data_IF_888130063035
#
_entry.id   IF_888130063035
#
_cell.length_a   1.000
_cell.length_b   1.000
_cell.length_c   1.000
_cell.angle_alpha   90.00
_cell.angle_beta   90.00
_cell.angle_gamma   90.00
#
_symmetry.space_group_name_H-M   'P 1'
#
loop_
_entity.id
_entity.type
_entity.pdbx_description
1 polymer ?
#
# COMPACT_ATOMS: atom_id res chain seq x y z
N UNK A 1 56.03 -18.13 31.12
CA UNK A 1 54.96 -16.68 31.16
C UNK A 1 55.02 -15.86 29.57
N UNK A 2 54.74 -16.59 29.18
CA UNK A 2 52.94 -16.30 28.66
C UNK A 2 52.87 -15.11 27.40
N UNK A 3 52.46 -15.41 25.93
CA UNK A 3 51.81 -15.30 24.67
C UNK A 3 51.00 -15.39 25.30
N UNK A 4 49.74 -14.57 24.68
CA UNK A 4 48.29 -14.37 24.36
C UNK A 4 47.76 -13.60 25.89
N UNK A 5 46.60 -12.48 25.08
CA UNK A 5 45.60 -12.55 23.84
C UNK A 5 45.48 -11.23 23.59
N UNK A 6 46.00 -10.26 22.47
CA UNK A 6 45.00 -9.97 21.35
C UNK A 6 43.94 -10.10 21.42
N UNK A 7 42.98 -10.15 21.60
CA UNK A 7 41.42 -10.68 21.05
C UNK A 7 40.95 -9.05 20.17
N UNK A 8 41.34 -9.51 18.86
CA UNK A 8 40.49 -8.59 17.66
C UNK A 8 38.51 -9.34 18.56
N UNK A 9 38.42 -7.72 18.65
CA UNK A 9 36.90 -8.03 18.97
C UNK A 9 36.53 -7.67 18.16
N UNK A 10 36.22 -8.62 16.92
CA UNK A 10 34.98 -8.62 15.95
C UNK A 10 33.89 -8.21 15.94
N UNK A 11 33.80 -7.04 15.87
CA UNK A 11 32.66 -6.41 15.98
C UNK A 11 31.64 -6.56 15.55
N UNK A 12 31.03 -7.60 15.42
CA UNK A 12 29.90 -8.25 14.44
C UNK A 12 28.39 -6.89 14.74
N UNK A 13 28.46 -6.01 13.57
CA UNK A 13 27.86 -5.33 13.92
C UNK A 13 26.30 -6.01 13.25
N UNK A 14 25.51 -6.27 14.46
CA UNK A 14 24.19 -7.18 13.76
C UNK A 14 23.15 -5.80 13.67
N UNK A 15 23.62 -4.52 13.23
CA UNK A 15 22.58 -3.29 12.64
C UNK A 15 21.56 -3.11 11.14
N UNK A 16 20.69 -4.07 11.86
CA UNK A 16 19.71 -4.59 10.95
C UNK A 16 19.03 -3.05 10.51
N UNK A 17 19.14 -2.10 10.98
CA UNK A 17 18.62 -1.14 10.76
C UNK A 17 18.54 -0.19 9.04
N UNK A 18 19.46 -0.68 8.67
CA UNK A 18 19.80 0.06 7.18
C UNK A 18 19.08 -1.11 6.85
N UNK A 19 18.71 -1.70 6.83
CA UNK A 19 18.00 -3.35 6.17
C UNK A 19 16.51 -2.71 6.28
N UNK A 20 16.15 -2.79 7.78
CA UNK A 20 14.39 -2.27 8.15
C UNK A 20 14.02 -0.79 7.35
N UNK A 21 15.33 0.25 6.97
CA UNK A 21 14.42 1.34 7.09
C UNK A 21 14.68 0.82 4.92
N UNK A 22 15.33 0.21 4.54
CA UNK A 22 14.99 -0.46 3.21
C UNK A 22 13.78 -1.23 2.77
N UNK A 23 13.04 -1.81 3.72
CA UNK A 23 11.40 -2.61 4.29
C UNK A 23 10.86 -1.31 4.09
N UNK A 24 11.02 -0.35 5.49
CA UNK A 24 9.76 0.30 5.51
C UNK A 24 9.59 1.35 4.67
N UNK A 25 10.91 1.86 3.59
CA UNK A 25 11.15 3.02 2.62
C UNK A 25 10.03 1.85 1.82
N UNK A 26 10.40 1.06 1.23
CA UNK A 26 9.29 0.12 0.10
C UNK A 26 7.77 0.18 0.28
N UNK A 27 7.64 -0.40 1.65
CA UNK A 27 6.15 -0.38 2.07
C UNK A 27 5.37 0.89 1.94
N UNK A 28 6.17 2.55 1.91
CA UNK A 28 5.52 3.63 1.79
C UNK A 28 5.69 3.89 0.63
N UNK A 29 7.10 3.49 -0.44
CA UNK A 29 6.95 3.45 -2.12
C UNK A 29 5.65 3.09 -2.80
N UNK A 30 5.64 1.99 -1.52
CA UNK A 30 4.31 1.15 -2.19
C UNK A 30 2.94 2.10 -2.46
N UNK A 31 2.40 2.33 -1.24
CA UNK A 31 1.46 3.10 -0.97
C UNK A 31 1.24 4.65 -1.59
N UNK A 32 2.70 5.28 -1.83
CA UNK A 32 2.43 6.38 -2.75
C UNK A 32 2.43 6.25 -3.90
N UNK A 33 2.75 5.24 -4.64
CA UNK A 33 2.99 4.64 -6.09
C UNK A 33 0.88 4.51 -6.54
N UNK A 34 0.47 3.82 -5.36
CA UNK A 34 -0.64 2.59 -5.57
C UNK A 34 -1.48 3.89 -5.38
N UNK A 35 -1.79 5.22 -4.53
CA UNK A 35 -2.39 6.30 -4.33
C UNK A 35 -2.63 6.87 -6.18
N UNK A 36 -1.27 7.20 -6.70
CA UNK A 36 -0.80 8.11 -7.70
C UNK A 36 -1.39 6.94 -8.97
N UNK A 37 -1.21 5.50 -9.12
CA UNK A 37 -2.35 4.94 -10.20
C UNK A 37 -3.69 4.39 -9.99
N UNK A 38 -4.44 4.72 -8.44
CA UNK A 38 -5.55 4.45 -8.02
C UNK A 38 -6.81 4.14 -9.13
N UNK A 39 -6.45 5.34 -10.03
CA UNK A 39 -8.11 5.49 -11.06
C UNK A 39 -7.93 4.19 -11.62
N UNK A 40 -6.25 3.39 -12.44
CA UNK A 40 -6.27 2.15 -13.25
C UNK A 40 -5.89 1.06 -12.53
N UNK A 41 -5.39 1.17 -10.95
CA UNK A 41 -5.11 -0.04 -10.71
C UNK A 41 -6.14 -1.23 -10.25
N UNK A 42 -5.58 -2.40 -10.38
CA UNK A 42 -6.41 -3.45 -9.89
C UNK A 42 -6.09 -3.90 -8.51
N UNK A 43 -4.56 -4.13 -8.81
CA UNK A 43 -3.93 -4.53 -7.37
C UNK A 43 -2.15 -4.23 -7.17
N UNK A 44 -2.14 -4.43 -5.83
CA UNK A 44 -0.65 -4.41 -5.94
C UNK A 44 -0.37 -5.73 -5.07
N UNK A 45 1.17 -5.68 -5.53
CA UNK A 45 1.91 -6.54 -4.70
C UNK A 45 3.45 -5.91 -4.25
N UNK A 46 3.32 -6.00 -3.02
CA UNK A 46 4.95 -5.70 -2.16
C UNK A 46 5.67 -6.70 -1.81
N UNK A 47 7.38 -7.17 -2.73
CA UNK A 47 7.61 -7.69 -2.26
C UNK A 47 7.21 -8.85 -3.52
N UNK A 48 7.13 -8.63 -4.59
CA UNK A 48 6.56 -9.69 -5.41
C UNK A 48 7.68 -10.49 -6.12
N UNK A 49 7.88 -11.40 -7.02
CA UNK A 49 9.11 -12.43 -7.37
C UNK A 49 9.74 -11.32 -8.75
N UNK A 50 8.78 -10.77 -9.39
CA UNK A 50 9.17 -9.90 -10.36
C UNK A 50 10.17 -8.39 -10.11
N UNK A 51 9.48 -7.52 -8.99
CA UNK A 51 10.22 -6.39 -8.25
C UNK A 51 9.95 -6.10 -6.97
N UNK A 52 10.43 -5.29 -6.26
CA UNK A 52 10.47 -4.59 -4.86
C UNK A 52 8.54 -3.80 -4.88
N UNK A 53 7.87 -3.28 -5.62
CA UNK A 53 6.31 -3.38 -5.87
C UNK A 53 5.78 -3.30 -7.47
N UNK A 54 4.72 -4.45 -7.48
CA UNK A 54 4.36 -4.60 -8.51
C UNK A 54 2.70 -3.98 -8.39
N UNK A 55 2.48 -3.39 -9.84
CA UNK A 55 1.03 -2.74 -9.42
C UNK A 55 0.63 -3.25 -10.48
N UNK A 56 -0.82 -4.40 -10.54
CA UNK A 56 -1.24 -4.57 -12.19
C UNK A 56 -2.64 -3.44 -12.08
N UNK A 57 -2.60 -3.05 -13.79
CA UNK A 57 -4.07 -2.08 -14.11
C UNK A 57 -4.88 -3.30 -14.39
N UNK A 58 -6.33 -2.47 -14.48
CA UNK A 58 -7.59 -3.01 -14.94
C UNK A 58 -7.48 -3.55 -16.33
N UNK A 59 -6.61 -2.78 -17.51
CA UNK A 59 -6.34 -3.64 -18.57
C UNK A 59 -5.22 -4.48 -18.84
N UNK A 60 -4.64 -5.58 -17.44
CA UNK A 60 -3.80 -6.11 -17.50
C UNK A 60 -2.25 -5.31 -17.55
N UNK A 61 -2.05 -4.74 -17.74
CA UNK A 61 -0.40 -3.64 -17.91
C UNK A 61 -0.34 -3.94 -16.04
N UNK A 62 1.32 -3.97 -16.50
CA UNK A 62 2.05 -3.74 -15.13
C UNK A 62 2.79 -2.45 -15.07
N UNK A 63 2.79 -2.07 -13.61
CA UNK A 63 4.10 -1.03 -13.17
C UNK A 63 4.81 -2.21 -12.51
N UNK A 64 5.98 -2.27 -12.86
CA UNK A 64 6.73 -2.87 -11.90
C UNK A 64 8.03 -1.69 -11.29
N UNK A 65 8.20 -1.77 -10.18
CA UNK A 65 8.65 -0.68 -9.36
C UNK A 65 10.01 -1.63 -8.71
N UNK A 66 11.40 -0.83 -8.68
CA UNK A 66 12.43 -0.91 -7.73
C UNK A 66 12.50 0.29 -6.39
N UNK A 67 12.50 -0.03 -5.63
CA UNK A 67 12.26 0.78 -4.48
C UNK A 67 13.80 1.11 -3.82
N UNK A 68 14.73 2.18 -4.01
CA UNK A 68 16.00 2.21 -3.54
C UNK A 68 16.18 3.38 -2.46
N UNK A 69 16.36 3.11 -1.24
CA UNK A 69 16.53 4.27 0.06
C UNK A 69 17.61 4.05 0.55
N UNK A 70 18.29 5.01 0.92
CA UNK A 70 19.76 5.71 1.96
C UNK A 70 18.86 6.32 3.42
N UNK A 71 19.18 6.06 4.15
CA UNK A 71 19.51 6.21 5.49
C UNK A 71 20.09 7.70 5.94
N UNK A 72 21.27 8.30 5.19
CA UNK A 72 22.21 8.94 4.67
C UNK A 72 21.97 9.64 3.65
N UNK A 73 21.14 10.05 3.24
CA UNK A 73 21.12 10.20 1.58
C UNK A 73 22.12 11.64 0.98
N UNK A 74 23.23 11.82 2.13
CA UNK A 74 24.20 12.63 1.39
C UNK A 74 25.84 12.37 1.07
N UNK A 75 25.11 10.67 0.81
CA UNK A 75 26.36 10.31 0.44
C UNK A 75 26.57 9.88 -0.83
N UNK A 76 27.26 10.21 -1.87
CA UNK A 76 27.07 10.77 -3.68
C UNK A 76 27.37 9.03 -4.34
N UNK A 77 28.30 8.85 -3.53
CA UNK A 77 28.55 7.26 -3.93
C UNK A 77 27.72 6.44 -3.94
N UNK A 78 26.90 6.36 -2.44
CA UNK A 78 25.93 5.20 -2.60
C UNK A 78 24.72 5.47 -3.75
N UNK A 79 24.31 6.81 -4.05
CA UNK A 79 23.53 7.40 -5.00
C UNK A 79 23.50 6.74 -6.17
N UNK A 80 24.89 6.50 -6.81
CA UNK A 80 24.98 5.85 -8.09
C UNK A 80 24.58 4.75 -8.50
N UNK A 81 25.26 3.97 -7.22
CA UNK A 81 25.25 1.94 -7.50
C UNK A 81 23.75 2.07 -6.89
N UNK A 82 22.60 2.56 -6.68
CA UNK A 82 21.27 2.14 -6.55
C UNK A 82 20.82 2.29 -7.34
N UNK A 83 21.30 3.38 -8.37
CA UNK A 83 20.11 3.41 -9.67
C UNK A 83 20.94 2.25 -10.72
N UNK A 84 22.25 1.94 -10.17
CA UNK A 84 22.67 0.65 -11.54
C UNK A 84 21.97 -0.14 -10.79
N UNK A 85 21.74 -0.51 -9.61
CA UNK A 85 21.59 -1.93 -9.00
C UNK A 85 20.06 -2.03 -9.40
N UNK A 86 18.73 -0.56 -9.52
CA UNK A 86 17.58 -0.74 -9.84
C UNK A 86 17.44 -1.15 -11.19
N UNK A 87 18.31 0.06 -12.37
CA UNK A 87 17.98 -0.75 -13.68
C UNK A 87 18.62 -2.05 -14.15
N UNK A 88 19.80 -3.07 -13.44
CA UNK A 88 19.70 -4.07 -13.29
C UNK A 88 18.42 -5.32 -13.15
N UNK A 89 17.57 -4.59 -12.03
CA UNK A 89 16.58 -5.65 -11.37
C UNK A 89 15.55 -5.33 -12.60
N UNK A 90 15.13 -3.89 -13.27
CA UNK A 90 14.07 -3.74 -13.85
C UNK A 90 14.17 -4.28 -15.20
N UNK A 91 15.45 -4.25 -15.86
CA UNK A 91 15.93 -4.56 -17.21
C UNK A 91 15.43 -6.19 -17.01
N UNK A 92 15.00 -7.10 -15.69
CA UNK A 92 14.87 -8.40 -16.00
C UNK A 92 12.85 -8.57 -16.53
N UNK A 93 12.28 -7.21 -15.85
CA UNK A 93 10.88 -6.96 -16.25
C UNK A 93 10.54 -7.28 -17.89
N UNK A 94 9.56 -7.73 -18.22
CA UNK A 94 8.77 -7.61 -19.50
C UNK A 94 8.51 -6.06 -19.72
N UNK A 95 9.24 -5.20 -20.72
CA UNK A 95 8.56 -4.02 -21.00
C UNK A 95 7.50 -3.69 -21.89
N UNK A 96 7.18 -4.92 -22.84
CA UNK A 96 6.45 -4.61 -23.49
C UNK A 96 4.82 -4.01 -23.07
N UNK A 97 4.10 -3.07 -23.01
CA UNK A 97 3.00 -2.48 -22.67
C UNK A 97 3.12 -2.17 -21.01
N UNK A 98 3.92 -2.40 -20.47
CA UNK A 98 4.13 -2.50 -18.95
C UNK A 98 5.09 -0.96 -19.02
N UNK A 99 5.00 -0.43 -17.32
CA UNK A 99 5.70 0.61 -17.18
C UNK A 99 6.92 -0.02 -15.85
N UNK A 100 8.21 0.67 -16.06
CA UNK A 100 9.76 0.26 -15.38
C UNK A 100 9.42 1.53 -14.46
N UNK A 101 9.89 1.57 -13.40
CA UNK A 101 9.73 2.35 -12.12
C UNK A 101 10.90 2.68 -11.49
N UNK A 102 11.25 3.65 -11.18
CA UNK A 102 12.65 4.03 -10.34
C UNK A 102 11.69 4.53 -9.32
N UNK A 103 11.85 4.12 -8.39
CA UNK A 103 11.68 5.15 -7.10
C UNK A 103 12.69 5.18 -5.51
N UNK A 104 12.90 6.41 -5.22
CA UNK A 104 14.04 6.20 -4.12
C UNK A 104 13.74 8.00 -3.38
N UNK A 105 14.42 7.91 -2.25
CA UNK A 105 14.50 9.17 -0.97
C UNK A 105 15.81 9.82 -1.49
N UNK A 106 16.60 9.72 -2.51
CA UNK A 106 17.78 10.34 -2.98
C UNK A 106 17.38 11.52 -3.48
N UNK A 107 17.42 12.75 -3.10
CA UNK A 107 16.87 14.17 -3.79
C UNK A 107 18.10 14.34 -4.98
N UNK A 108 19.02 14.31 -5.66
CA UNK A 108 19.99 14.68 -6.83
C UNK A 108 20.40 12.98 -6.84
N UNK A 109 19.92 12.45 -7.68
CA UNK A 109 19.93 10.99 -8.27
C UNK A 109 20.87 11.64 -9.07
N UNK A 110 20.85 12.51 -9.90
CA UNK A 110 20.84 12.87 -11.16
C UNK A 110 21.30 14.45 -11.06
N UNK A 111 22.70 14.63 -11.58
CA UNK A 111 23.55 16.50 -11.28
C UNK A 111 22.70 17.20 -11.74
N UNK A 112 22.69 17.22 -13.20
CA UNK A 112 22.39 17.75 -13.88
C UNK A 112 20.92 18.70 -13.55
N UNK A 113 20.22 18.02 -12.82
CA UNK A 113 18.88 19.08 -11.87
C UNK A 113 18.36 18.59 -11.07
N UNK A 114 19.21 19.21 -10.00
CA UNK A 114 18.44 18.68 -8.62
C UNK A 114 17.24 18.70 -8.06
N UNK A 115 16.85 18.06 -7.15
CA UNK A 115 15.08 17.90 -7.22
C UNK A 115 14.10 18.58 -8.18
N UNK A 116 14.64 17.59 -9.59
CA UNK A 116 13.86 17.87 -11.12
C UNK A 116 12.38 17.32 -10.76
N UNK A 117 12.45 15.56 -9.92
CA UNK A 117 11.43 14.99 -10.10
C UNK A 117 10.40 15.32 -8.49
N UNK A 118 10.62 16.56 -8.08
CA UNK A 118 10.23 16.48 -6.74
C UNK A 118 8.87 15.56 -6.13
N UNK A 119 9.28 14.62 -5.86
CA UNK A 119 7.92 13.82 -5.72
C UNK A 119 6.78 13.73 -6.87
N UNK A 120 6.96 13.40 -7.80
CA UNK A 120 6.55 13.36 -9.19
C UNK A 120 6.76 12.08 -9.80
N UNK A 121 6.09 11.48 -10.37
CA UNK A 121 6.23 10.17 -11.47
C UNK A 121 6.48 10.74 -12.81
N UNK A 122 8.20 10.84 -13.24
CA UNK A 122 8.18 11.53 -14.71
C UNK A 122 9.30 10.46 -15.59
N UNK A 123 8.27 9.84 -16.59
CA UNK A 123 9.00 9.52 -17.66
C UNK A 123 10.38 10.02 -18.39
N UNK A 124 11.04 8.85 -18.94
CA UNK A 124 12.68 9.14 -19.28
C UNK A 124 12.16 10.26 -20.62
N UNK A 125 10.99 9.93 -21.30
CA UNK A 125 11.32 11.18 -22.45
C UNK A 125 10.86 12.29 -22.07
N UNK A 126 10.01 12.82 -20.73
CA UNK A 126 9.68 14.02 -20.33
C UNK A 126 10.82 14.83 -19.62
N UNK A 127 11.95 13.60 -19.31
CA UNK A 127 12.99 13.95 -18.92
C UNK A 127 13.62 15.34 -19.24
N UNK A 128 14.71 16.04 -18.29
CA UNK A 128 15.93 17.14 -19.29
C UNK A 128 16.91 16.42 -20.27
N UNK A 129 17.45 16.55 -21.16
CA UNK A 129 18.23 16.67 -21.92
C UNK A 129 19.41 15.76 -20.85
N UNK A 130 19.94 16.76 -20.00
CA UNK A 130 20.80 16.76 -19.48
C UNK A 130 20.46 15.13 -18.33
N UNK A 131 19.24 14.90 -17.87
CA UNK A 131 19.25 13.44 -16.81
C UNK A 131 19.16 12.90 -18.21
N UNK A 132 18.61 12.58 -19.31
CA UNK A 132 18.41 11.60 -20.03
C UNK A 132 19.56 11.08 -20.26
N UNK A 133 20.77 11.89 -20.65
CA UNK A 133 22.36 11.98 -21.15
C UNK A 133 22.69 11.16 -19.92
N UNK A 134 22.68 11.37 -18.52
CA UNK A 134 22.79 10.72 -17.48
C UNK A 134 22.52 9.35 -17.04
N UNK A 135 21.28 9.07 -17.40
CA UNK A 135 20.67 8.01 -17.11
C UNK A 135 21.39 6.82 -18.74
N UNK A 136 21.22 7.70 -19.63
CA UNK A 136 22.11 6.52 -20.44
C UNK A 136 23.54 6.05 -20.76
N UNK A 137 24.10 7.63 -20.07
CA UNK A 137 25.56 6.83 -19.54
C UNK A 137 25.23 5.88 -18.44
N UNK A 138 24.91 5.99 -17.87
CA UNK A 138 24.59 4.69 -16.90
C UNK A 138 24.40 3.51 -17.07
N UNK A 139 23.42 3.78 -18.09
CA UNK A 139 23.60 1.97 -18.08
C UNK A 139 24.21 1.19 -19.77
N UNK A 140 25.10 2.23 -20.27
CA UNK A 140 26.12 2.26 -20.96
C UNK A 140 27.63 1.38 -19.98
N UNK A 141 27.69 2.44 -19.06
CA UNK A 141 27.94 1.72 -18.05
C UNK A 141 28.32 0.66 -17.19
N UNK A 142 27.39 0.18 -16.95
CA UNK A 142 26.71 -1.29 -16.45
C UNK A 142 27.02 -2.40 -17.52
N UNK A 143 26.91 -2.18 -18.46
CA UNK A 143 26.93 -3.02 -19.64
C UNK A 143 28.39 -3.00 -20.16
N UNK A 144 29.26 -2.25 -19.71
CA UNK A 144 30.70 -2.15 -19.69
C UNK A 144 31.41 -2.70 -18.39
N UNK A 145 30.64 -2.86 -17.69
CA UNK A 145 31.26 -3.23 -16.36
C UNK A 145 30.76 -4.75 -16.04
N UNK A 146 29.50 -5.16 -16.94
CA UNK A 146 29.28 -6.55 -16.76
C UNK A 146 30.51 -7.39 -17.50
N UNK A 147 31.15 -6.82 -18.58
CA UNK A 147 31.63 -7.26 -19.77
C UNK A 147 33.22 -7.30 -19.38
N UNK A 148 33.41 -6.42 -17.91
CA UNK A 148 34.73 -6.53 -17.78
C UNK A 148 34.89 -7.52 -16.43
N UNK A 149 33.40 -7.42 -15.58
CA UNK A 149 33.38 -8.76 -15.30
C UNK A 149 33.65 -10.51 -15.52
N UNK A 150 33.05 -10.46 -16.84
CA UNK A 150 33.21 -11.55 -17.71
C UNK A 150 34.45 -12.05 -18.35
N UNK A 151 35.42 -11.07 -18.35
CA UNK A 151 36.64 -11.22 -18.44
C UNK A 151 37.46 -11.85 -17.85
N UNK A 152 37.07 -11.51 -16.41
CA UNK A 152 37.39 -11.93 -15.08
C UNK A 152 37.56 -13.21 -14.75
N UNK A 153 36.16 -13.18 -14.78
CA UNK A 153 35.24 -14.42 -14.53
C UNK A 153 36.07 -16.05 -14.73
N UNK A 154 36.02 -17.12 -14.15
CA UNK A 154 36.69 -18.54 -14.57
C UNK A 154 35.22 -19.21 -14.46
N UNK A 155 34.51 -19.27 -13.83
CA UNK A 155 33.51 -20.06 -13.35
C UNK A 155 32.24 -19.90 -14.76
N UNK A 156 32.29 -21.00 -15.37
CA UNK A 156 30.99 -20.77 -16.54
C UNK A 156 29.97 -20.43 -16.23
N UNK A 157 29.09 -21.06 -15.06
CA UNK A 157 27.57 -20.60 -14.56
C UNK A 157 27.91 -19.30 -14.25
N UNK A 158 28.48 -18.16 -13.70
CA UNK A 158 28.78 -17.08 -13.95
C UNK A 158 28.89 -16.45 -14.84
N UNK A 159 29.75 -16.73 -15.65
CA UNK A 159 29.89 -16.42 -16.80
C UNK A 159 28.80 -16.21 -17.94
N UNK A 160 27.83 -17.07 -17.76
CA UNK A 160 26.51 -17.31 -18.75
C UNK A 160 25.57 -16.29 -18.02
N UNK A 161 25.31 -16.49 -16.32
CA UNK A 161 24.55 -15.79 -15.64
C UNK A 161 25.07 -14.22 -16.06
N UNK A 162 26.16 -13.94 -16.19
CA UNK A 162 26.40 -12.32 -16.44
C UNK A 162 26.30 -12.07 -18.14
N UNK A 163 26.60 -12.93 -18.65
CA UNK A 163 26.03 -12.86 -20.25
C UNK A 163 24.38 -12.40 -20.28
N UNK A 164 23.61 -13.24 -19.76
CA UNK A 164 22.13 -12.96 -19.98
C UNK A 164 21.75 -11.37 -19.33
N UNK A 165 22.26 -11.15 -18.03
CA UNK A 165 22.19 -10.18 -17.16
C UNK A 165 22.58 -8.84 -18.44
N UNK A 166 23.77 -8.86 -18.91
CA UNK A 166 24.72 -7.91 -19.76
C UNK A 166 23.15 -7.96 -21.18
N UNK A 167 23.16 -8.80 -21.65
CA UNK A 167 21.53 -8.77 -22.90
C UNK A 167 21.00 -8.07 -22.29
N UNK A 168 20.36 -8.04 -21.35
CA UNK A 168 19.00 -7.94 -20.64
C UNK A 168 19.18 -6.20 -20.67
N UNK A 169 20.58 -5.67 -19.98
CA UNK A 169 20.73 -4.25 -19.90
C UNK A 169 20.82 -3.45 -21.26
N UNK A 170 21.63 -4.03 -22.35
CA UNK A 170 21.79 -3.43 -23.48
C UNK A 170 20.62 -3.49 -24.05
N UNK A 171 19.56 -4.63 -24.10
CA UNK A 171 17.68 -4.50 -24.39
C UNK A 171 16.86 -3.41 -23.64
N UNK A 172 17.96 -2.78 -22.63
CA UNK A 172 16.58 -2.13 -21.68
C UNK A 172 15.92 -0.52 -22.44
N UNK A 173 14.31 -1.54 -22.09
CA UNK A 173 13.48 -0.63 -23.13
C UNK A 173 13.58 1.10 -22.47
N UNK A 174 14.26 1.93 -22.47
CA UNK A 174 14.47 2.97 -21.79
C UNK A 174 13.00 3.75 -21.45
N UNK A 175 12.96 3.84 -22.78
CA UNK A 175 11.41 4.55 -23.05
C UNK A 175 10.12 4.12 -22.08
N UNK A 176 9.97 3.09 -21.54
CA UNK A 176 9.61 2.39 -20.61
C UNK A 176 9.64 2.79 -19.42
N UNK A 177 10.75 3.67 -19.22
CA UNK A 177 11.22 3.90 -17.37
C UNK A 177 10.36 5.36 -17.26
N UNK A 178 10.64 4.86 -16.33
CA UNK A 178 9.75 6.11 -14.95
C UNK A 178 10.22 6.32 -14.16
N UNK A 179 11.07 7.35 -13.51
CA UNK A 179 11.51 7.87 -12.29
C UNK A 179 10.55 8.81 -11.35
N UNK A 180 11.03 8.42 -10.17
CA UNK A 180 10.30 8.92 -8.88
C UNK A 180 10.82 9.15 -7.66
N UNK A 181 10.60 10.23 -6.91
CA UNK A 181 11.15 10.87 -5.67
C UNK A 181 10.26 10.64 -4.56
N UNK A 182 11.09 10.07 -3.32
CA UNK A 182 10.30 10.60 -2.35
C UNK A 182 11.21 11.42 -1.54
N UNK A 183 10.90 12.34 -1.64
CA UNK A 183 12.26 13.59 -0.68
C UNK A 183 11.08 14.64 0.09
N UNK A 184 11.62 14.98 1.61
CA UNK A 184 12.63 14.33 2.13
C UNK A 184 11.58 12.86 2.74
N UNK A 185 12.82 11.92 2.89
CA UNK A 185 12.36 10.64 3.91
C UNK A 185 13.58 10.55 4.80
N UNK A 186 13.67 11.20 5.70
CA UNK A 186 15.01 10.86 6.35
C UNK A 186 14.49 11.29 8.23
N UNK A 187 15.29 10.68 8.90
CA UNK A 187 14.88 11.16 10.15
C UNK A 187 13.92 10.53 11.28
N UNK A 188 13.24 11.09 12.31
CA UNK A 188 11.88 10.05 12.82
C UNK A 188 10.97 10.04 12.32
N UNK A 189 9.75 9.46 12.63
CA UNK A 189 8.69 8.92 11.85
C UNK A 189 7.84 10.15 11.64
N UNK A 190 7.96 11.24 12.20
CA UNK A 190 7.55 12.88 11.85
C UNK A 190 7.39 13.08 10.54
N UNK A 191 8.99 13.52 10.31
CA UNK A 191 9.59 13.76 9.15
C UNK A 191 9.98 13.03 8.19
N UNK A 192 9.74 11.62 8.22
CA UNK A 192 9.84 10.53 7.60
C UNK A 192 8.79 10.45 6.54
N UNK A 193 7.06 10.50 7.10
CA UNK A 193 6.28 10.27 6.60
C UNK A 193 5.68 11.20 5.81
N UNK A 194 5.89 12.59 6.19
CA UNK A 194 5.22 13.86 5.40
C UNK A 194 4.81 13.86 4.22
N UNK A 195 5.59 13.09 3.08
CA UNK A 195 5.44 13.52 1.77
C UNK A 195 4.38 12.10 1.34
N UNK A 196 4.32 11.43 2.40
CA UNK A 196 3.40 10.09 2.11
C UNK A 196 2.25 10.14 2.48
N UNK A 197 2.25 11.04 4.06
CA UNK A 197 0.84 11.83 4.99
C UNK A 197 0.35 12.71 3.84
N UNK A 198 0.91 13.54 2.93
CA UNK A 198 0.55 14.78 1.98
C UNK A 198 -0.25 14.10 0.94
N UNK A 199 0.56 12.71 0.22
CA UNK A 199 -0.13 12.65 -0.78
C UNK A 199 -1.35 11.80 -0.08
N UNK A 200 -1.79 10.76 0.79
CA UNK A 200 -2.82 10.41 1.80
C UNK A 200 -3.69 11.66 1.39
N UNK A 201 -3.49 12.82 1.44
CA UNK A 201 -4.41 13.84 2.11
C UNK A 201 -4.86 14.53 1.05
N UNK A 202 -3.70 14.58 -0.14
CA UNK A 202 -4.76 14.81 -1.83
C UNK A 202 -5.36 13.81 -1.99
N UNK A 203 -4.77 12.28 -1.70
CA UNK A 203 -5.96 11.30 -2.54
C UNK A 203 -7.40 11.36 -1.92
N UNK A 204 -7.62 11.60 -0.48
CA UNK A 204 -8.84 11.57 0.25
C UNK A 204 -9.17 12.88 -0.29
N UNK A 205 -8.95 14.20 -0.51
CA UNK A 205 -8.98 14.92 -1.01
C UNK A 205 -9.55 15.56 -2.28
N UNK A 206 -8.97 15.32 -2.84
CA UNK A 206 -8.50 15.43 -4.81
C UNK A 206 -9.68 14.73 -5.74
N UNK A 207 -9.16 13.45 -5.17
CA UNK A 207 -9.38 12.04 -5.58
C UNK A 207 -11.03 11.27 -5.33
N UNK A 208 -10.69 11.28 -4.05
CA UNK A 208 -12.19 10.73 -3.54
C UNK A 208 -12.95 11.70 -2.81
N UNK A 209 -12.56 13.03 -3.17
CA UNK A 209 -13.75 14.06 -2.73
C UNK A 209 -14.41 14.59 -1.38
N UNK A 210 -13.33 13.92 -0.42
CA UNK A 210 -13.63 14.15 1.24
C UNK A 210 -13.59 15.86 1.62
N UNK A 211 -14.20 16.36 2.76
CA UNK A 211 -14.19 17.65 2.89
C UNK A 211 -12.22 17.31 3.79
N UNK A 212 -11.93 18.64 3.86
CA UNK A 212 -10.06 18.97 4.47
C UNK A 212 -10.35 18.18 5.59
N UNK A 213 -11.59 18.81 6.67
CA UNK A 213 -11.33 17.95 7.95
C UNK A 213 -11.58 16.52 8.56
N UNK A 214 -12.95 15.84 7.39
CA UNK A 214 -12.51 14.23 7.17
C UNK A 214 -11.43 13.51 7.26
N UNK A 215 -10.92 14.29 5.73
CA UNK A 215 -9.57 13.82 5.52
C UNK A 215 -8.19 13.61 6.71
N UNK A 216 -8.13 14.71 7.24
CA UNK A 216 -7.63 15.23 8.53
C UNK A 216 -7.83 14.38 9.45
N UNK A 217 -8.69 14.01 9.76
CA UNK A 217 -9.47 13.51 10.91
C UNK A 217 -8.74 11.83 10.91
N UNK A 218 -8.88 11.04 9.25
CA UNK A 218 -8.49 10.07 9.40
C UNK A 218 -7.42 9.58 8.85
N UNK A 219 -6.31 10.49 8.66
CA UNK A 219 -5.06 10.46 7.49
C UNK A 219 -4.05 9.81 8.70
N UNK A 220 -3.81 9.90 9.52
CA UNK A 220 -3.19 9.26 10.45
C UNK A 220 -3.18 7.86 10.92
N UNK A 221 -4.45 7.61 11.05
CA UNK A 221 -4.74 6.47 11.08
C UNK A 221 -4.67 5.26 10.27
N UNK A 222 -5.08 6.07 8.94
CA UNK A 222 -5.58 5.34 7.23
C UNK A 222 -3.54 4.82 7.13
N UNK A 223 -3.00 5.65 6.93
CA UNK A 223 -1.27 5.91 6.90
C UNK A 223 -0.80 4.52 7.63
N UNK A 224 -1.30 4.60 8.79
CA UNK A 224 -0.65 3.47 10.20
C UNK A 224 -1.08 2.18 9.32
N UNK A 225 -2.16 2.04 8.99
CA UNK A 225 -2.75 0.84 9.00
C UNK A 225 -2.61 0.04 7.44
N UNK A 226 -2.09 1.24 6.45
CA UNK A 226 -1.73 0.77 4.94
C UNK A 226 -0.22 0.43 5.34
N UNK A 227 0.47 0.99 6.14
CA UNK A 227 1.86 0.45 6.42
C UNK A 227 1.98 -0.90 6.89
N UNK A 228 1.19 -0.85 7.81
CA UNK A 228 1.04 -2.65 8.81
C UNK A 228 0.77 -3.55 7.37
N UNK A 229 -0.52 -2.86 6.80
CA UNK A 229 -0.95 -4.09 5.92
C UNK A 229 0.15 -4.25 4.79
N UNK A 230 0.75 -3.14 3.98
CA UNK A 230 2.08 -3.47 3.27
C UNK A 230 3.57 -4.25 4.01
N UNK A 231 3.55 -3.89 5.31
CA UNK A 231 4.50 -4.58 5.64
C UNK A 231 3.89 -5.98 6.16
N UNK A 232 2.52 -6.75 6.20
CA UNK A 232 2.44 -7.80 6.47
C UNK A 232 2.53 -8.63 5.09
N UNK A 233 2.38 -7.82 4.04
CA UNK A 233 1.94 -7.87 3.00
C UNK A 233 3.38 -8.81 2.00
N UNK A 234 4.52 -7.81 2.86
CA UNK A 234 5.37 -8.38 1.78
C UNK A 234 6.30 -9.20 2.73
N UNK A 235 6.17 -9.57 3.71
CA UNK A 235 6.26 -11.29 4.54
C UNK A 235 5.65 -12.31 3.93
N UNK A 236 4.47 -12.06 2.63
CA UNK A 236 4.00 -13.26 2.63
C UNK A 236 4.43 -13.92 0.72
N UNK A 237 4.53 -15.51 0.56
CA UNK A 237 5.04 -15.97 -0.35
C UNK A 237 4.69 -15.63 -1.55
N UNK A 238 4.71 -15.05 -2.52
CA UNK A 238 4.14 -14.93 -3.81
C UNK A 238 3.39 -15.77 -4.87
N UNK A 239 3.68 -17.05 -4.54
CA UNK A 239 2.87 -18.03 -4.84
C UNK A 239 1.36 -18.20 -4.16
N UNK A 240 1.11 -17.21 -3.22
CA UNK A 240 0.29 -17.33 -2.33
C UNK A 240 -0.78 -16.33 -3.12
N UNK A 241 -1.94 -16.68 -2.91
CA UNK A 241 -3.41 -15.90 -3.67
C UNK A 241 -3.17 -14.59 -2.88
N UNK A 242 -3.03 -14.69 -1.35
CA UNK A 242 -3.07 -13.77 -0.38
C UNK A 242 -2.18 -12.62 -0.70
N UNK A 243 -0.96 -12.99 -1.75
CA UNK A 243 0.10 -11.68 -1.64
C UNK A 243 -1.07 -10.71 -2.38
N UNK A 244 -1.83 -10.75 -3.10
CA UNK A 244 -2.48 -9.55 -3.92
C UNK A 244 -3.33 -8.94 -2.66
N UNK A 245 -2.70 -7.63 -2.64
CA UNK A 245 -3.92 -6.61 -1.76
C UNK A 245 -4.73 -5.81 -2.87
N UNK A 246 -5.80 -6.28 -3.16
CA UNK A 246 -7.19 -5.48 -4.10
C UNK A 246 -6.87 -4.21 -4.03
N UNK A 247 -7.44 -3.32 -5.11
CA UNK A 247 -7.76 -1.54 -4.96
C UNK A 247 -9.16 -1.65 -4.19
N UNK A 248 -10.19 -2.93 -4.03
CA UNK A 248 -11.23 -2.42 -3.08
C UNK A 248 -10.43 -2.74 -1.61
N UNK A 249 -9.67 -3.72 -0.91
CA UNK A 249 -9.25 -3.69 0.56
C UNK A 249 -8.39 -3.01 0.63
N UNK A 250 -7.27 -1.89 -0.55
CA UNK A 250 -6.69 -0.80 0.27
C UNK A 250 -7.87 0.43 0.45
N UNK A 251 -9.15 0.52 -0.73
CA UNK A 251 -9.63 1.45 -0.13
C UNK A 251 -11.27 1.70 0.98
N UNK A 252 -11.29 0.69 0.92
CA UNK A 252 -12.20 0.37 2.27
C UNK A 252 -11.69 1.14 3.80
N UNK A 253 -10.59 0.78 4.35
CA UNK A 253 -9.96 1.53 5.26
C UNK A 253 -10.82 2.86 5.53
N UNK A 254 -10.56 3.67 4.21
CA UNK A 254 -11.83 5.15 4.29
C UNK A 254 -13.09 5.36 4.77
N UNK A 255 -13.81 4.15 4.36
CA UNK A 255 -15.13 4.07 4.74
C UNK A 255 -15.05 3.77 6.23
N UNK A 256 -14.32 2.65 6.75
CA UNK A 256 -14.20 2.58 8.16
C UNK A 256 -13.84 3.23 8.97
N UNK A 257 -12.66 4.14 8.97
CA UNK A 257 -12.18 5.46 9.57
C UNK A 257 -13.01 6.90 9.89
N UNK A 258 -14.03 7.04 8.82
CA UNK A 258 -15.02 7.98 8.59
C UNK A 258 -16.32 7.56 9.32
N UNK A 259 -16.39 6.39 9.07
CA UNK A 259 -17.70 5.76 9.73
C UNK A 259 -17.31 5.80 11.62
N UNK A 260 -16.19 5.96 11.83
CA UNK A 260 -15.58 5.67 13.68
C UNK A 260 -15.86 6.84 14.17
N UNK A 261 -17.24 6.87 14.92
CA UNK A 261 -17.60 7.81 15.68
C UNK A 261 -18.32 6.98 16.67
N UNK A 262 -19.18 7.92 17.35
CA UNK A 262 -19.57 7.63 18.61
C UNK A 262 -21.18 6.35 18.48
N UNK A 263 -21.19 5.48 19.46
CA UNK A 263 -21.42 3.99 19.39
C UNK A 263 -23.18 4.92 18.82
N UNK A 264 -23.41 4.03 18.07
CA UNK A 264 -25.20 4.60 17.38
C UNK A 264 -25.88 3.62 19.06
N UNK A 265 -27.03 4.80 18.83
CA UNK A 265 -27.98 4.23 19.83
C UNK A 265 -29.28 3.45 18.71
N UNK A 266 -28.52 1.71 19.61
CA UNK A 266 -29.54 0.67 18.63
C UNK A 266 -30.16 0.13 19.03
N UNK A 267 -29.74 0.18 20.80
CA UNK A 267 -30.03 -0.22 21.84
C UNK A 267 -31.97 -1.47 21.73
N UNK A 268 -32.61 -0.54 21.02
CA UNK A 268 -34.15 -0.89 20.21
C UNK A 268 -33.68 -1.99 19.25
N UNK A 269 -33.06 -2.04 18.95
CA UNK A 269 -32.74 -2.96 17.73
C UNK A 269 -32.10 -4.25 18.01
N UNK A 270 -31.65 -4.61 19.72
CA UNK A 270 -31.52 -5.95 19.93
C UNK A 270 -32.11 -6.41 20.74
N UNK A 271 -32.07 -7.91 20.70
CA UNK A 271 -32.84 -9.17 21.55
C UNK A 271 -32.85 -8.99 23.01
N UNK A 272 -32.09 -7.81 23.17
CA UNK A 272 -31.33 -7.34 24.97
C UNK A 272 -31.17 -6.37 25.15
N UNK A 273 -31.57 -5.96 26.65
CA UNK A 273 -30.91 -4.51 27.27
C UNK A 273 -29.18 -4.55 27.15
N UNK A 274 -28.50 -3.51 26.51
CA UNK A 274 -27.20 -3.51 26.65
C UNK A 274 -26.34 -2.90 27.66
N UNK A 275 -26.17 -3.64 28.60
CA UNK A 275 -25.35 -3.05 30.19
C UNK A 275 -24.05 -2.28 29.41
N UNK A 276 -23.52 -1.41 30.64
CA UNK A 276 -22.34 -0.78 30.28
C UNK A 276 -20.73 -2.06 29.80
N UNK A 277 -21.08 -3.13 30.35
CA UNK A 277 -20.00 -4.31 30.20
C UNK A 277 -20.03 -4.39 28.59
N UNK A 278 -20.98 -4.69 28.42
CA UNK A 278 -21.14 -5.53 26.63
C UNK A 278 -20.49 -4.04 26.15
N UNK A 279 -21.21 -2.97 25.76
CA UNK A 279 -21.26 -1.74 25.22
C UNK A 279 -19.46 -1.78 25.17
N UNK A 280 -18.67 -1.78 26.36
CA UNK A 280 -17.27 -1.88 26.24
C UNK A 280 -16.37 -2.72 25.68
N UNK A 281 -17.00 -3.91 25.84
CA UNK A 281 -16.46 -4.89 24.83
C UNK A 281 -16.41 -5.03 23.62
N UNK A 282 -17.64 -4.29 23.00
CA UNK A 282 -18.06 -4.14 21.43
C UNK A 282 -17.26 -2.77 21.08
N UNK A 283 -17.28 -1.92 21.89
CA UNK A 283 -16.25 -0.74 21.59
C UNK A 283 -14.36 -1.27 21.35
N UNK A 284 -14.27 -1.77 22.57
CA UNK A 284 -12.92 -2.71 22.06
C UNK A 284 -12.82 -3.18 20.92
N UNK A 285 -13.53 -4.92 20.59
CA UNK A 285 -13.59 -5.36 19.30
C UNK A 285 -13.73 -4.40 18.61
N UNK A 286 -14.25 -3.62 18.07
CA UNK A 286 -14.04 -2.55 16.73
C UNK A 286 -13.18 -1.87 16.52
N UNK A 287 -12.60 -1.38 17.73
CA UNK A 287 -11.24 -0.75 17.97
C UNK A 287 -10.01 -1.93 17.92
N UNK A 288 -10.08 -2.90 18.09
CA UNK A 288 -9.20 -4.10 17.52
C UNK A 288 -8.36 -3.90 15.94
N UNK A 289 -7.72 -3.61 15.48
CA UNK A 289 -7.32 -3.85 14.19
C UNK A 289 -7.42 -5.35 13.45
N UNK A 290 -7.33 -6.04 14.02
CA UNK A 290 -7.95 -7.54 13.70
C UNK A 290 -10.23 -7.46 13.53
N UNK A 291 -10.12 -6.54 13.80
CA UNK A 291 -11.82 -6.57 13.28
C UNK A 291 -12.28 -5.86 12.22
N UNK A 292 -11.00 -5.09 11.72
CA UNK A 292 -11.37 -4.79 10.16
C UNK A 292 -11.50 -5.83 9.63
N UNK A 293 -11.34 -7.10 9.34
CA UNK A 293 -12.02 -8.12 8.50
C UNK A 293 -12.92 -8.44 8.50
N UNK A 294 -14.10 -7.80 9.24
CA UNK A 294 -15.67 -8.49 9.21
C UNK A 294 -16.07 -7.04 8.73
N UNK A 295 -15.67 -5.81 7.97
CA UNK A 295 -15.75 -4.94 7.04
C UNK A 295 -15.29 -5.22 5.44
N UNK A 296 -15.41 -6.37 4.95
CA UNK A 296 -14.77 -6.81 4.11
C UNK A 296 -15.99 -6.20 2.68
N UNK A 297 -15.34 -5.76 1.85
CA UNK A 297 -15.69 -4.89 0.48
C UNK A 297 -17.38 -6.06 0.21
N UNK A 298 -16.58 -7.42 0.37
CA UNK A 298 -18.17 -8.46 0.24
C UNK A 298 -18.88 -8.21 1.03
N UNK A 299 -18.64 -8.43 2.26
CA UNK A 299 -19.81 -8.18 3.34
C UNK A 299 -20.77 -6.96 3.07
N UNK A 300 -20.04 -5.78 2.85
CA UNK A 300 -20.65 -4.42 2.74
C UNK A 300 -21.30 -4.27 1.34
N UNK A 301 -21.55 -5.03 0.35
CA UNK A 301 -21.97 -4.85 -0.93
C UNK A 301 -22.92 -6.28 -0.75
N UNK A 302 -22.93 -7.05 0.57
CA UNK A 302 -23.63 -7.90 0.46
C UNK A 302 -25.22 -7.22 1.26
N UNK A 303 -24.62 -6.27 2.47
CA UNK A 303 -25.47 -5.58 3.10
C UNK A 303 -25.74 -4.41 2.21
N UNK A 304 -25.91 -3.41 1.77
CA UNK A 304 -26.31 -2.93 0.62
C UNK A 304 -26.75 -3.10 -0.28
N UNK A 305 -26.72 -4.25 -0.80
CA UNK A 305 -27.66 -4.90 -2.04
C UNK A 305 -29.01 -5.30 -1.14
N UNK A 306 -28.54 -5.98 0.17
CA UNK A 306 -30.31 -6.84 0.67
C UNK A 306 -31.16 -5.25 1.30
N UNK A 307 -30.21 -4.43 1.58
CA UNK A 307 -30.73 -3.35 1.96
C UNK A 307 -31.86 -2.67 1.18
N UNK A 308 -30.91 -1.93 0.00
CA UNK A 308 -31.55 -1.74 -1.77
C UNK A 308 -32.99 -2.48 -2.16
N UNK A 309 -33.16 -3.95 -1.41
CA UNK A 309 -34.50 -4.87 -1.73
C UNK A 309 -35.11 -4.63 -1.18
N UNK A 310 -34.58 -4.54 0.69
CA UNK A 310 -35.42 -3.78 1.71
C UNK A 310 -36.41 -2.78 1.47
N UNK A 311 -35.48 -1.04 0.89
CA UNK A 311 -36.26 -0.09 0.30
C UNK A 311 -37.06 -0.55 -1.12
N UNK A 312 -36.82 -1.39 -1.88
CA UNK A 312 -37.42 -1.48 -2.53
C UNK A 312 -39.18 -1.91 -2.33
N UNK A 313 -38.94 -2.95 -1.35
CA UNK A 313 -40.49 -4.49 -0.85
C UNK A 313 -40.61 -2.94 0.33
N UNK A 314 -40.52 -1.87 0.50
CA UNK A 314 -40.77 -0.75 1.58
C UNK A 314 -41.63 0.13 0.87
N UNK A 315 -41.73 0.28 -0.57
CA UNK A 315 -41.99 1.36 -1.62
C UNK A 315 -43.75 1.75 -1.13
N UNK A 316 -44.09 2.91 -0.52
CA UNK A 316 -45.31 3.25 0.05
C UNK A 316 -45.65 2.93 0.99
N UNK A 317 -44.68 2.65 1.97
CA UNK A 317 -44.57 2.50 3.47
C UNK A 317 -44.21 3.71 4.36
N UNK A 318 -44.18 4.07 5.57
CA UNK A 318 -44.09 5.28 5.75
C UNK A 318 -43.18 4.64 7.01
N UNK A 319 -41.98 4.54 6.87
CA UNK A 319 -40.98 4.26 8.10
C UNK A 319 -40.10 5.26 8.07
N UNK A 320 -40.11 5.08 10.01
CA UNK A 320 -39.01 5.94 10.29
C UNK A 320 -37.93 5.54 10.63
N UNK A 321 -36.57 6.01 10.04
CA UNK A 321 -36.10 5.54 10.42
C UNK A 321 -35.12 4.49 9.70
N UNK A 322 -35.51 4.18 8.03
CA UNK A 322 -35.14 2.94 7.55
C UNK A 322 -34.11 1.76 7.71
N UNK A 323 -32.89 2.59 8.17
CA UNK A 323 -31.81 2.13 8.68
C UNK A 323 -32.11 0.93 9.92
N UNK A 324 -32.41 1.70 10.52
CA UNK A 324 -32.49 0.94 11.96
C UNK A 324 -33.71 -0.34 11.59
N UNK A 325 -34.93 0.39 11.42
CA UNK A 325 -35.73 -0.94 10.93
C UNK A 325 -35.41 -1.95 10.37
N UNK A 326 -34.12 -1.70 9.11
CA UNK A 326 -33.71 -2.91 8.58
C UNK A 326 -33.00 -3.56 9.19
N UNK A 327 -32.09 -3.10 10.17
CA UNK A 327 -31.08 -4.03 10.97
C UNK A 327 -32.33 -4.62 12.35
N UNK A 328 -33.01 -4.59 12.76
CA UNK A 328 -34.02 -4.95 13.06
C UNK A 328 -34.71 -6.51 12.63
N UNK A 329 -35.30 -5.98 11.49
CA UNK A 329 -35.98 -7.09 10.45
C UNK A 329 -34.59 -8.46 10.05
N UNK A 330 -33.50 -7.62 9.45
CA UNK A 330 -32.71 -8.26 8.79
C UNK A 330 -31.59 -8.62 9.06
N UNK A 331 -31.43 -7.90 10.76
CA UNK A 331 -29.80 -7.90 11.15
C UNK A 331 -29.25 -9.53 11.07
N UNK A 332 -30.37 -10.16 11.51
CA UNK A 332 -29.65 -11.38 12.04
C UNK A 332 -29.82 -12.14 10.72
N UNK A 333 -29.64 -11.99 9.74
CA UNK A 333 -28.96 -12.54 8.57
C UNK A 333 -27.62 -12.45 8.22
N UNK A 334 -27.26 -11.98 9.35
CA UNK A 334 -25.68 -11.54 9.28
C UNK A 334 -24.64 -11.77 10.30
N UNK A 335 -25.23 -12.33 11.06
CA UNK A 335 -24.51 -12.55 12.12
C UNK A 335 -23.35 -13.71 12.26
N UNK A 336 -23.51 -14.98 11.37
CA UNK A 336 -22.24 -15.56 11.12
C UNK A 336 -21.01 -14.99 10.72
N UNK A 337 -20.87 -13.86 10.63
CA UNK A 337 -19.80 -12.89 10.44
C UNK A 337 -19.01 -12.94 10.98
N UNK A 338 -19.69 -12.86 12.49
CA UNK A 338 -19.23 -12.02 13.93
C UNK A 338 -18.92 -13.10 14.92
N UNK A 339 -19.10 -14.78 14.43
CA UNK A 339 -19.54 -15.09 15.78
C UNK A 339 -17.81 -15.58 16.11
N UNK A 340 -16.70 -15.59 15.27
CA UNK A 340 -15.66 -15.75 15.27
C UNK A 340 -14.65 -14.42 16.41
N UNK A 341 -15.30 -13.36 15.97
CA UNK A 341 -14.93 -12.20 16.77
C UNK A 341 -15.18 -12.30 18.09
N UNK A 342 -16.66 -12.52 18.69
CA UNK A 342 -16.99 -12.94 19.87
C UNK A 342 -16.82 -13.92 20.67
N UNK A 343 -15.98 -14.80 20.31
CA UNK A 343 -15.86 -15.98 20.81
C UNK A 343 -16.76 -16.92 20.64
N UNK A 344 -18.32 -17.24 20.24
CA UNK A 344 -19.51 -17.42 20.25
C UNK A 344 -20.16 -16.69 21.16
N UNK A 345 -20.54 -15.73 21.96
CA UNK A 345 -20.88 -14.93 22.86
C UNK A 345 -22.27 -14.45 21.80
N UNK A 346 -23.27 -15.09 22.06
CA UNK A 346 -24.71 -14.62 21.43
C UNK A 346 -24.75 -12.70 21.58
N UNK A 347 -24.89 -12.44 22.61
CA UNK A 347 -25.14 -11.16 22.86
C UNK A 347 -24.23 -10.27 22.18
N UNK A 348 -22.66 -10.05 22.68
CA UNK A 348 -21.62 -9.72 22.00
C UNK A 348 -21.80 -9.88 20.12
N UNK A 349 -22.02 -11.45 20.02
CA UNK A 349 -22.51 -11.71 18.71
C UNK A 349 -23.02 -10.55 17.53
N UNK A 350 -25.18 -10.53 18.18
CA UNK A 350 -25.78 -9.82 17.98
C UNK A 350 -25.59 -8.62 18.16
N UNK A 351 -24.93 -7.86 18.91
CA UNK A 351 -24.52 -6.35 19.16
C UNK A 351 -23.42 -6.01 18.64
N UNK A 352 -22.18 -6.96 17.89
CA UNK A 352 -21.66 -6.36 16.88
C UNK A 352 -21.62 -6.09 15.77
N UNK A 353 -22.49 -7.28 14.96
CA UNK A 353 -23.77 -7.17 13.84
C UNK A 353 -24.30 -6.37 13.12
N UNK A 354 -25.12 -5.59 14.59
CA UNK A 354 -26.14 -4.82 14.68
C UNK A 354 -25.30 -3.50 14.17
N UNK A 355 -24.10 -3.36 15.45
CA UNK A 355 -23.03 -2.19 15.29
C UNK A 355 -22.43 -2.04 13.69
N UNK A 356 -22.09 -3.17 13.24
CA UNK A 356 -21.41 -3.06 11.87
C UNK A 356 -22.30 -2.69 10.84
N UNK A 357 -23.60 -3.48 10.75
CA UNK A 357 -25.19 -2.91 9.60
C UNK A 357 -25.24 -1.37 9.94
N UNK A 358 -25.41 -1.10 11.57
CA UNK A 358 -25.60 0.38 11.15
C UNK A 358 -24.93 1.52 10.74
N UNK A 359 -23.55 1.31 10.58
CA UNK A 359 -22.28 1.63 10.45
C UNK A 359 -22.16 1.78 9.02
N UNK A 360 -22.47 0.96 8.04
CA UNK A 360 -22.51 0.72 6.79
C UNK A 360 -24.05 1.51 6.39
N UNK A 361 -25.17 1.35 7.12
CA UNK A 361 -26.16 1.86 6.38
C UNK A 361 -25.70 3.62 6.19
N UNK A 362 -25.42 4.24 7.74
CA UNK A 362 -25.50 5.13 7.78
C UNK A 362 -24.31 6.04 7.30
N UNK A 363 -22.89 5.33 6.77
CA UNK A 363 -22.21 5.67 5.62
C UNK A 363 -22.47 5.45 4.48
N UNK A 364 -23.52 5.03 3.87
CA UNK A 364 -23.77 4.65 2.69
C UNK A 364 -23.58 5.53 1.70
N UNK A 365 -23.96 6.80 1.98
CA UNK A 365 -23.22 8.00 0.93
C UNK A 365 -21.65 7.94 0.53
N UNK A 366 -20.97 7.78 1.70
CA UNK A 366 -19.79 8.06 2.13
C UNK A 366 -19.25 7.03 1.00
N UNK A 367 -19.67 5.77 1.22
CA UNK A 367 -19.20 4.33 0.75
C UNK A 367 -19.59 4.34 -1.01
N UNK A 368 -20.91 4.84 -1.42
CA UNK A 368 -21.25 5.23 -2.95
C UNK A 368 -19.79 6.59 -3.39
N UNK A 369 -19.49 7.38 -2.45
CA UNK A 369 -18.97 8.16 -2.84
C UNK A 369 -17.20 7.82 -3.11
N UNK A 370 -16.89 7.11 -2.05
CA UNK A 370 -15.48 6.43 -1.79
C UNK A 370 -15.14 5.01 -3.29
N UNK A 371 -16.55 4.23 -3.49
CA UNK A 371 -16.12 3.33 -4.58
C UNK A 371 -16.52 4.33 -5.68
N UNK A 372 -17.52 4.93 -6.31
CA UNK A 372 -17.28 5.77 -7.33
C UNK A 372 -16.07 6.29 -7.83
N UNK A 373 -15.47 6.78 -6.87
CA UNK A 373 -14.22 8.05 -7.06
C UNK A 373 -13.15 7.20 -7.46
N UNK A 374 -13.07 5.65 -6.92
CA UNK A 374 -11.66 4.82 -7.32
C UNK A 374 -12.14 3.56 -8.68
N UNK A 375 -13.83 3.51 -9.06
CA UNK A 375 -13.92 2.51 -9.60
C UNK A 375 -14.44 1.28 -9.51
N UNK A 376 -15.19 0.83 -8.07
CA UNK A 376 -15.56 0.13 -7.67
C UNK A 376 -16.68 -0.18 -7.69
N UNK A 377 -17.55 -0.94 -7.29
CA UNK A 377 -19.05 -1.44 -7.61
C UNK A 377 -19.52 -0.70 -6.09
N UNK A 378 -20.23 -0.21 -5.56
CA UNK A 378 -21.05 -0.31 -4.11
C UNK A 378 -22.00 -1.27 -4.22
#
# INVERSE_FOLDING_TARGET
MSEYLNEDICQFSNDASASSFGWNFQANAGIFLFLKYMPDAADIKIESISQDIEITLIDERKVFAQAKSAQDSTTIKDQKEKFKDAIISLARNPYKDNQLVYISNIPDTFKSAPNFFNNSIIPYNDCLAGIQKEIDDTILSISKNIAKKIKKEKDPLKIRKLEQIKEKVENFHKENLYISTIYPYYGNEKNRYTIIGDSVLSFLTDTIGLTRDDAISIKQKLLEHWQLNFEHNSTIKDENKNKKILKEDFTWPIVAFLVDGNFPDIDDCLSFLPDQSIKKEVERVMNDPKSFYHARYEFTNKVLQRYAQFKNQSIGKAIKKPELEFIKEHGDEFRDEFVMLSNGDNELTEYLTKVFLYRILTSNRVVQKVCSAVGVKA
#
